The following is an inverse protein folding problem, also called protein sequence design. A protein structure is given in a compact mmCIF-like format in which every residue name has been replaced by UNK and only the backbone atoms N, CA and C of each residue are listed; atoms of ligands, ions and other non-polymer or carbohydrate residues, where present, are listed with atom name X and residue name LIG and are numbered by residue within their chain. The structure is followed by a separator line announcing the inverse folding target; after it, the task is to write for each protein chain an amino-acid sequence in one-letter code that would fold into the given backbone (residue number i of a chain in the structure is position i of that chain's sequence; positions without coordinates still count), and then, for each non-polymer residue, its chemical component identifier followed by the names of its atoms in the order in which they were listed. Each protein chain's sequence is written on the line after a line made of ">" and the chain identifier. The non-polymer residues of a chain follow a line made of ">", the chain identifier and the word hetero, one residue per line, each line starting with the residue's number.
data_IF_816216230356
#
_entry.id   IF_816216230356
#
_cell.length_a   1.000
_cell.length_b   1.000
_cell.length_c   1.000
_cell.angle_alpha   90.00
_cell.angle_beta   90.00
_cell.angle_gamma   90.00
#
_symmetry.space_group_name_H-M   'P 1'
#
loop_
_entity.id
_entity.type
_entity.pdbx_description
1 polymer ?
#
# COMPACT_ATOMS: atom_id res chain seq x y z
N UNK A 1 -9.51 6.47 6.68
CA UNK A 1 -8.39 6.52 5.26
C UNK A 1 -8.63 5.49 4.64
N UNK A 2 -8.73 5.14 3.41
CA UNK A 2 -8.74 3.52 2.82
C UNK A 2 -7.87 2.81 3.27
N UNK A 3 -7.50 1.75 3.82
CA UNK A 3 -6.71 0.29 4.27
C UNK A 3 -6.52 0.13 2.71
N UNK A 4 -5.68 0.44 1.73
CA UNK A 4 -5.56 -0.93 0.66
C UNK A 4 -4.27 -1.49 1.07
N UNK A 5 -5.12 -2.86 1.48
CA UNK A 5 -4.50 -4.14 1.60
C UNK A 5 -4.27 -4.55 0.74
N UNK A 6 -2.77 -4.68 -0.04
CA UNK A 6 -2.44 -4.98 -1.21
C UNK A 6 -1.50 -6.51 -0.36
N UNK A 7 -2.58 -7.40 -0.95
CA UNK A 7 -2.12 -8.60 -1.10
C UNK A 7 -1.27 -9.39 -2.15
N UNK A 8 -0.43 -10.06 -2.12
CA UNK A 8 0.23 -10.95 -2.85
C UNK A 8 0.26 -12.22 -2.63
N UNK A 9 -0.56 -13.23 -3.54
CA UNK A 9 0.22 -14.43 -3.12
C UNK A 9 0.92 -14.69 -4.74
N UNK A 10 2.41 -15.87 -3.79
CA UNK A 10 2.83 -16.82 -4.17
C UNK A 10 2.14 -18.24 -4.57
N UNK A 11 1.67 -17.63 -5.76
CA UNK A 11 1.07 -18.98 -6.56
C UNK A 11 2.12 -19.64 -7.36
N UNK A 12 2.47 -20.99 -7.08
CA UNK A 12 2.90 -21.68 -8.19
C UNK A 12 3.23 -21.12 -9.90
N UNK A 13 4.35 -21.32 -10.34
CA UNK A 13 5.09 -20.28 -10.58
C UNK A 13 4.37 -19.86 -12.62
N UNK A 14 3.47 -20.19 -13.00
CA UNK A 14 3.02 -20.69 -14.24
C UNK A 14 2.00 -19.37 -14.30
N UNK A 15 1.49 -18.58 -13.88
CA UNK A 15 0.50 -17.72 -14.27
C UNK A 15 0.87 -16.14 -13.70
N UNK A 16 0.97 -15.18 -14.27
CA UNK A 16 1.22 -14.10 -13.63
C UNK A 16 -0.64 -13.27 -13.86
N UNK A 17 -1.30 -14.04 -14.38
CA UNK A 17 -2.61 -13.59 -14.40
C UNK A 17 -3.16 -13.84 -13.15
N UNK A 18 -2.87 -15.25 -12.16
CA UNK A 18 -3.42 -15.59 -11.07
C UNK A 18 -2.75 -14.20 -9.88
N UNK A 19 -1.86 -13.67 -9.90
CA UNK A 19 -1.54 -13.15 -8.91
C UNK A 19 -1.88 -11.48 -9.21
N UNK A 20 -2.55 -10.79 -10.75
CA UNK A 20 -3.35 -10.11 -10.67
C UNK A 20 -4.50 -10.00 -10.29
N UNK A 21 -5.40 -11.27 -10.44
CA UNK A 21 -6.73 -11.73 -9.86
C UNK A 21 -6.21 -11.73 -8.04
N UNK A 22 -5.64 -12.48 -7.62
CA UNK A 22 -5.91 -12.62 -6.05
C UNK A 22 -5.59 -11.32 -5.50
N UNK A 23 -4.88 -9.86 -5.95
CA UNK A 23 -4.52 -8.65 -5.79
C UNK A 23 -6.52 -8.02 -6.17
N UNK A 24 -6.94 -8.26 -6.98
CA UNK A 24 -7.91 -7.65 -7.72
C UNK A 24 -9.34 -8.19 -6.05
N UNK A 25 -9.57 -9.42 -5.99
CA UNK A 25 -10.44 -10.12 -5.25
C UNK A 25 -9.96 -9.48 -3.71
N UNK A 26 -8.41 -9.03 -2.86
CA UNK A 26 -8.43 -8.73 -1.78
C UNK A 26 -8.42 -7.01 -1.51
N UNK A 27 -8.21 -6.26 -3.06
CA UNK A 27 -8.73 -4.83 -2.76
C UNK A 27 -10.22 -4.98 -3.26
N UNK A 28 -11.21 -5.73 -3.60
CA UNK A 28 -12.45 -5.73 -4.10
C UNK A 28 -13.38 -6.28 -2.88
N UNK A 29 -12.91 -7.14 -2.10
CA UNK A 29 -13.57 -7.61 -0.55
C UNK A 29 -13.11 -5.80 0.66
N UNK A 30 -11.99 -5.18 0.25
CA UNK A 30 -11.66 -4.30 1.42
C UNK A 30 -12.75 -3.61 1.40
N UNK A 31 -13.17 -2.85 0.07
CA UNK A 31 -13.69 -1.85 -0.46
C UNK A 31 -15.41 -1.68 -0.21
N UNK A 32 -16.08 -3.58 0.22
CA UNK A 32 -17.66 -3.92 0.59
C UNK A 32 -17.98 -3.90 1.63
N UNK A 33 -17.32 -4.14 2.90
CA UNK A 33 -18.24 -3.96 4.07
C UNK A 33 -16.44 -3.50 5.37
N UNK A 34 -16.83 -2.83 6.15
CA UNK A 34 -16.15 -2.52 7.57
C UNK A 34 -16.51 -4.05 8.22
N UNK A 35 -16.85 -5.20 8.20
CA UNK A 35 -17.12 -6.29 9.12
C UNK A 35 -15.96 -7.36 8.69
N UNK A 36 -15.66 -7.44 9.50
CA UNK A 36 -14.30 -8.49 9.49
C UNK A 36 -14.51 -10.00 8.64
N UNK A 37 -16.04 -10.18 8.94
CA UNK A 37 -16.74 -11.78 8.58
C UNK A 37 -17.22 -12.05 7.07
N UNK A 38 -17.50 -10.92 6.65
CA UNK A 38 -17.69 -10.36 5.32
C UNK A 38 -17.22 -10.85 4.43
N UNK A 39 -15.71 -10.13 4.57
CA UNK A 39 -13.94 -9.58 3.58
C UNK A 39 -13.70 -11.44 4.10
N UNK A 40 -13.48 -12.32 5.10
CA UNK A 40 -13.53 -13.73 5.13
C UNK A 40 -13.80 -14.51 4.19
N UNK A 41 -15.78 -14.42 3.99
CA UNK A 41 -16.01 -14.95 3.06
C UNK A 41 -16.18 -14.55 1.81
N UNK A 42 -15.75 -13.59 1.56
CA UNK A 42 -14.94 -13.07 -0.02
C UNK A 42 -13.84 -13.27 -0.04
N UNK A 43 -13.00 -13.33 0.68
CA UNK A 43 -11.23 -14.56 0.64
C UNK A 43 -11.51 -15.63 -0.01
N UNK A 44 -12.60 -16.36 0.60
CA UNK A 44 -12.40 -17.81 0.70
C UNK A 44 -13.43 -18.34 -0.90
N UNK A 45 -14.29 -17.44 -1.29
CA UNK A 45 -15.17 -17.31 -2.42
C UNK A 45 -14.29 -17.04 -3.29
N UNK A 46 -13.33 -16.14 -3.17
CA UNK A 46 -12.46 -15.99 -4.41
C UNK A 46 -11.13 -17.14 -4.64
N UNK A 47 -10.75 -17.79 -4.01
CA UNK A 47 -10.24 -18.98 -4.36
C UNK A 47 -10.33 -20.12 -4.04
N UNK A 48 -11.95 -19.96 -4.27
CA UNK A 48 -12.60 -21.34 -4.37
C UNK A 48 -12.94 -20.87 -6.46
N UNK A 49 -13.43 -19.80 -6.43
CA UNK A 49 -13.93 -19.61 -8.14
C UNK A 49 -12.87 -19.38 -8.81
N UNK A 50 -11.60 -19.52 -8.33
CA UNK A 50 -10.06 -19.54 -9.16
C UNK A 50 -9.63 -20.40 -9.00
N UNK A 51 -9.60 -21.96 -8.49
CA UNK A 51 -9.28 -22.97 -8.18
C UNK A 51 -7.80 -22.61 -7.59
N UNK A 52 -7.39 -21.59 -6.49
CA UNK A 52 -6.51 -21.74 -6.25
C UNK A 52 -6.25 -22.53 -4.63
N UNK A 53 -5.91 -23.59 -5.20
CA UNK A 53 -5.84 -24.71 -3.85
C UNK A 53 -4.18 -24.55 -3.13
N UNK A 54 -3.58 -24.23 -3.58
CA UNK A 54 -2.06 -24.01 -3.65
C UNK A 54 -1.41 -22.97 -3.24
N UNK A 55 -1.35 -22.51 -1.80
CA UNK A 55 -1.05 -21.18 -1.37
C UNK A 55 0.10 -21.51 -0.50
N UNK A 56 1.44 -20.98 -0.95
CA UNK A 56 2.51 -20.61 -0.14
C UNK A 56 2.36 -19.67 0.85
N UNK A 57 2.33 -18.55 0.60
CA UNK A 57 2.27 -17.20 1.70
C UNK A 57 1.31 -16.24 0.74
N UNK A 58 1.11 -15.40 1.52
CA UNK A 58 0.08 -13.98 1.63
C UNK A 58 0.62 -13.02 2.08
N UNK A 59 1.26 -12.42 1.43
CA UNK A 59 1.88 -10.52 1.75
C UNK A 59 0.74 -9.56 2.72
N UNK A 60 0.64 -9.43 3.28
CA UNK A 60 -0.27 -8.47 3.62
C UNK A 60 0.24 -6.85 4.72
N UNK A 61 -0.32 -5.62 4.46
CA UNK A 61 0.42 -4.67 5.63
C UNK A 61 0.25 -5.03 6.67
N UNK A 62 1.19 -4.37 7.92
CA UNK A 62 0.98 -4.60 8.80
C UNK A 62 0.46 -4.00 10.25
N UNK A 63 -0.93 -4.63 9.87
CA UNK A 63 -2.19 -4.40 10.61
C UNK A 63 -2.11 -5.59 11.48
N UNK A 64 -2.87 -5.18 12.67
CA UNK A 64 -2.82 -6.42 13.35
C UNK A 64 -4.30 -7.18 13.14
N UNK A 65 -5.24 -6.42 12.66
CA UNK A 65 -6.18 -7.18 12.28
C UNK A 65 -6.13 -8.30 10.94
N UNK A 66 -5.00 -8.19 9.90
CA UNK A 66 -4.48 -9.69 9.02
C UNK A 66 -3.85 -10.66 9.99
N UNK A 67 -3.71 -10.25 11.06
CA UNK A 67 -3.62 -11.49 11.82
C UNK A 67 -4.71 -12.39 11.84
N UNK A 68 -5.68 -11.89 12.59
CA UNK A 68 -6.86 -12.71 12.52
C UNK A 68 -7.52 -13.10 11.17
N UNK A 69 -7.68 -12.51 10.40
CA UNK A 69 -7.86 -13.16 8.77
C UNK A 69 -6.96 -14.08 8.43
N UNK A 70 -6.09 -13.69 8.43
CA UNK A 70 -4.90 -15.59 7.75
C UNK A 70 -4.97 -16.29 9.00
N UNK A 71 -5.26 -16.11 10.32
CA UNK A 71 -5.60 -17.58 11.06
C UNK A 71 -6.90 -18.14 10.64
N UNK A 72 -7.65 -17.50 10.45
CA UNK A 72 -9.15 -17.58 10.22
C UNK A 72 -8.72 -18.99 8.88
N UNK A 73 -7.96 -18.18 7.57
CA UNK A 73 -7.58 -18.45 6.18
C UNK A 73 -7.41 -19.74 6.72
N UNK A 74 -5.86 -19.97 7.46
CA UNK A 74 -5.04 -20.95 8.25
C UNK A 74 -6.17 -22.33 8.46
N UNK A 75 -7.17 -21.56 8.98
CA UNK A 75 -8.37 -22.99 9.52
C UNK A 75 -9.40 -23.47 8.54
N UNK A 76 -9.83 -22.58 7.49
CA UNK A 76 -10.20 -23.10 6.39
C UNK A 76 -10.12 -24.07 5.58
N UNK A 77 -8.44 -23.68 5.25
CA UNK A 77 -7.58 -24.06 3.90
C UNK A 77 -6.92 -25.55 4.73
N UNK A 78 -6.92 -25.31 6.17
CA UNK A 78 -6.21 -26.68 6.44
C UNK A 78 -6.74 -28.33 6.30
N UNK A 79 -7.75 -28.34 5.92
CA UNK A 79 -8.40 -29.72 5.15
C UNK A 79 -8.62 -29.64 3.42
N UNK A 80 -7.82 -28.86 3.04
CA UNK A 80 -7.52 -29.21 1.30
C UNK A 80 -6.25 -29.61 0.88
N UNK A 81 -6.20 -30.60 -0.24
CA UNK A 81 -5.12 -31.35 -0.72
C UNK A 81 -4.29 -30.39 -1.45
N UNK A 82 -4.38 -29.43 -1.30
CA UNK A 82 -3.16 -28.67 -2.00
C UNK A 82 -2.00 -27.90 -0.69
N UNK A 83 -2.17 -28.10 0.27
CA UNK A 83 -1.46 -27.26 1.72
C UNK A 83 -0.43 -27.58 1.21
N UNK A 84 0.49 -26.53 1.79
CA UNK A 84 2.21 -26.49 1.52
C UNK A 84 2.72 -25.90 2.76
N UNK A 85 3.52 -26.89 3.31
CA UNK A 85 4.04 -26.89 4.15
C UNK A 85 3.20 -26.28 6.09
N UNK A 86 1.98 -27.36 5.65
CA UNK A 86 1.26 -26.56 6.76
C UNK A 86 0.60 -25.12 7.12
N UNK A 87 0.74 -24.56 6.23
CA UNK A 87 0.66 -23.26 6.70
C UNK A 87 1.23 -22.23 7.32
N UNK A 88 2.71 -23.04 7.25
CA UNK A 88 3.79 -22.33 8.11
C UNK A 88 4.23 -20.83 7.29
N UNK A 89 4.26 -20.88 6.22
CA UNK A 89 4.97 -19.60 5.76
C UNK A 89 3.25 -19.00 4.81
N UNK A 90 1.89 -19.20 5.30
CA UNK A 90 1.22 -18.66 4.64
C UNK A 90 1.30 -16.95 4.66
N UNK A 91 1.42 -16.30 6.15
CA UNK A 91 1.68 -15.20 6.70
C UNK A 91 2.83 -14.73 6.44
N UNK A 92 2.71 -13.35 5.66
CA UNK A 92 4.18 -12.60 5.50
C UNK A 92 4.06 -10.92 5.49
N UNK A 93 4.65 -10.35 6.12
CA UNK A 93 4.55 -8.98 6.42
C UNK A 93 4.91 -8.14 5.07
N UNK A 94 4.20 -6.89 4.82
CA UNK A 94 4.54 -6.26 3.32
C UNK A 94 6.02 -4.68 3.91
N UNK A 95 7.06 -5.39 3.47
CA UNK A 95 8.66 -4.85 3.56
C UNK A 95 8.26 -3.37 3.62
N UNK A 96 7.53 -3.03 2.18
CA UNK A 96 7.46 -1.50 1.79
C UNK A 96 6.55 -1.28 2.99
N UNK A 97 5.47 -1.34 3.11
CA UNK A 97 5.30 -0.53 4.79
C UNK A 97 5.91 -0.51 6.28
N UNK A 98 7.01 -1.75 6.28
CA UNK A 98 7.52 -1.53 6.89
C UNK A 98 8.39 -0.41 7.34
N UNK A 99 8.88 -0.18 5.99
CA UNK A 99 9.81 0.76 5.27
C UNK A 99 9.33 2.14 5.78
N UNK A 100 8.15 1.82 5.16
CA UNK A 100 7.35 3.14 5.84
C UNK A 100 7.12 3.92 7.06
N UNK A 101 6.63 2.19 7.97
CA UNK A 101 6.69 3.04 9.49
C UNK A 101 8.22 3.10 9.81
N UNK A 102 9.15 2.96 9.96
CA UNK A 102 10.15 3.08 10.17
C UNK A 102 10.72 4.58 9.84
N UNK A 103 10.33 4.95 8.65
CA UNK A 103 10.61 6.36 8.03
C UNK A 103 9.66 7.24 8.80
N UNK A 104 8.81 7.00 8.84
CA UNK A 104 7.92 7.82 9.43
C UNK A 104 7.95 8.06 11.03
N UNK A 105 8.56 7.14 11.71
CA UNK A 105 9.01 7.35 13.30
C UNK A 105 9.89 8.00 13.23
N UNK A 106 10.96 7.62 12.51
CA UNK A 106 12.05 8.77 12.47
C UNK A 106 11.84 10.08 11.87
N UNK A 107 10.92 10.22 11.37
CA UNK A 107 10.70 11.76 10.48
C UNK A 107 9.92 12.57 12.01
N UNK A 108 9.07 12.02 12.97
CA UNK A 108 8.70 12.75 14.28
C UNK A 108 9.41 13.89 14.48
N UNK A 109 10.60 13.65 14.60
CA UNK A 109 12.10 14.14 15.42
C UNK A 109 12.08 15.60 14.90
N UNK A 110 11.97 15.46 13.30
CA UNK A 110 11.88 17.16 12.23
C UNK A 110 10.97 17.43 11.61
N UNK A 111 9.62 16.88 12.37
CA UNK A 111 8.46 17.54 11.95
C UNK A 111 7.67 19.07 11.22
N UNK A 112 8.81 19.95 12.13
CA UNK A 112 8.23 21.39 12.02
C UNK A 112 8.47 21.56 10.87
N UNK A 113 9.64 21.87 10.34
CA UNK A 113 10.20 22.25 8.94
C UNK A 113 9.82 21.75 7.86
N UNK A 114 9.50 20.50 7.76
CA UNK A 114 9.06 19.58 6.61
C UNK A 114 7.52 19.62 6.45
N UNK A 115 6.94 20.20 7.97
CA UNK A 115 5.08 20.86 7.69
C UNK A 115 5.42 21.76 7.20
N UNK A 116 6.35 22.75 7.37
CA UNK A 116 6.20 24.35 6.50
C UNK A 116 6.30 23.66 5.16
N UNK A 117 7.39 23.06 4.51
CA UNK A 117 7.50 22.61 3.46
C UNK A 117 6.28 22.03 2.61
N UNK A 118 5.71 20.91 3.02
CA UNK A 118 4.64 20.64 2.86
C UNK A 118 3.25 21.30 2.80
N UNK A 119 3.21 22.14 3.88
CA UNK A 119 2.21 23.08 3.59
C UNK A 119 2.18 24.08 2.75
N UNK A 120 3.85 24.73 1.92
CA UNK A 120 3.74 25.04 0.82
C UNK A 120 3.56 24.53 -0.47
N UNK A 121 4.37 23.12 -0.64
CA UNK A 121 3.74 22.34 -1.70
C UNK A 121 2.12 22.07 -2.14
N UNK A 122 1.83 21.89 -0.43
CA UNK A 122 -0.03 21.22 -0.61
C UNK A 122 -0.21 22.77 -1.36
N UNK A 123 0.15 24.18 -0.92
CA UNK A 123 -0.70 24.98 -1.55
C UNK A 123 -0.78 25.23 -3.37
N UNK A 124 0.37 25.47 -3.30
CA UNK A 124 1.00 25.44 -5.05
C UNK A 124 0.11 24.05 -5.85
N UNK A 125 0.03 22.41 -4.94
CA UNK A 125 -0.38 21.63 -6.04
C UNK A 125 -2.32 21.88 -5.58
N UNK A 126 -2.86 22.91 -5.22
CA UNK A 126 -4.11 22.67 -4.41
C UNK A 126 -5.44 23.16 -5.67
N UNK A 127 -4.26 24.06 -6.51
CA UNK A 127 -5.28 24.11 -7.76
C UNK A 127 -3.84 24.49 -9.07
N UNK A 128 -5.02 24.11 -10.34
CA UNK A 128 -4.06 24.42 -11.70
C UNK A 128 -3.72 25.55 -11.51
N UNK A 129 -4.61 26.75 -10.98
CA UNK A 129 -4.24 28.10 -11.13
C UNK A 129 -2.58 28.51 -10.15
N UNK A 130 -2.93 28.17 -9.07
CA UNK A 130 -2.05 28.60 -8.39
C UNK A 130 -0.25 27.80 -9.10
N UNK A 131 -0.33 26.08 -9.66
CA UNK A 131 0.78 25.88 -10.11
C UNK A 131 1.31 26.76 -11.64
N UNK A 132 0.29 27.28 -12.23
CA UNK A 132 0.30 28.16 -13.45
C UNK A 132 1.46 29.38 -12.67
N UNK A 133 0.84 29.98 -11.40
CA UNK A 133 1.61 31.33 -10.82
C UNK A 133 3.05 31.08 -10.64
N UNK A 134 2.81 29.39 -10.00
CA UNK A 134 3.96 29.19 -9.52
C UNK A 134 5.13 28.98 -10.45
N UNK A 135 5.02 28.46 -11.51
CA UNK A 135 6.04 28.37 -12.48
C UNK A 135 5.98 29.68 -13.27
N UNK A 136 5.41 30.45 -13.46
CA UNK A 136 5.65 31.93 -13.88
C UNK A 136 6.85 32.41 -12.91
N UNK A 137 6.32 32.47 -11.89
CA UNK A 137 7.26 32.79 -10.67
C UNK A 137 8.44 32.32 -11.25
N UNK A 138 8.94 30.91 -11.07
CA UNK A 138 10.53 30.26 -11.41
C UNK A 138 10.79 30.88 -12.62
N UNK A 139 9.89 31.00 -13.22
CA UNK A 139 10.79 31.84 -15.03
C UNK A 139 11.25 33.24 -14.57
N UNK A 140 10.61 33.78 -13.85
CA UNK A 140 10.69 35.47 -13.75
C UNK A 140 11.86 35.47 -12.95
N UNK A 141 12.19 34.65 -11.88
CA UNK A 141 13.17 35.06 -10.93
C UNK A 141 14.37 33.61 -11.78
N UNK A 142 14.07 33.30 -13.07
CA UNK A 142 15.44 32.61 -13.50
C UNK A 142 15.79 31.70 -12.62
N UNK A 143 15.00 30.86 -11.56
CA UNK A 143 15.14 29.78 -10.98
C UNK A 143 15.26 28.14 -12.07
N UNK A 144 16.82 27.99 -11.75
CA UNK A 144 17.15 26.71 -12.82
C UNK A 144 16.06 25.22 -12.07
N UNK A 145 15.55 25.20 -12.13
CA UNK A 145 15.06 23.78 -11.12
C UNK A 145 14.24 23.06 -12.25
N UNK A 146 13.54 22.24 -12.17
CA UNK A 146 12.87 20.79 -12.74
C UNK A 146 11.19 21.42 -13.05
N UNK A 147 10.60 22.50 -12.29
CA UNK A 147 9.50 23.36 -12.74
C UNK A 147 8.29 22.32 -12.32
N UNK A 148 8.56 21.60 -10.61
CA UNK A 148 7.95 20.31 -10.85
C UNK A 148 8.06 19.96 -9.10
N UNK A 149 7.03 20.00 -8.41
CA UNK A 149 6.72 20.03 -6.68
C UNK A 149 5.73 18.59 -6.43
N UNK A 150 6.37 17.89 -5.73
CA UNK A 150 5.71 16.89 -5.23
C UNK A 150 4.85 16.69 -3.39
N UNK A 151 3.58 16.50 -3.41
CA UNK A 151 3.34 16.31 -2.26
C UNK A 151 3.30 14.78 -1.50
N UNK A 152 4.02 15.25 -0.72
CA UNK A 152 4.20 14.29 0.45
C UNK A 152 2.50 13.16 0.63
N UNK A 153 2.89 12.24 0.73
CA UNK A 153 2.25 10.58 0.87
C UNK A 153 2.40 9.85 1.86
N UNK A 154 1.99 9.66 2.92
CA UNK A 154 1.64 9.35 3.98
C UNK A 154 2.11 7.70 4.30
N UNK A 155 1.37 6.78 3.04
CA UNK A 155 1.35 5.37 2.68
C UNK A 155 2.44 5.21 1.61
N UNK A 156 3.70 6.32 1.32
CA UNK A 156 4.59 5.84 0.29
C UNK A 156 5.72 6.31 1.10
N UNK A 157 6.28 5.63 1.27
CA UNK A 157 7.94 5.79 2.09
C UNK A 157 8.94 6.84 1.43
N UNK A 158 8.98 7.17 0.24
CA UNK A 158 9.53 7.90 -0.31
C UNK A 158 9.25 8.94 -0.76
N UNK A 159 7.81 9.16 -0.48
CA UNK A 159 7.25 10.86 -0.89
C UNK A 159 7.73 12.23 -0.63
N UNK A 160 8.04 11.67 1.36
CA UNK A 160 8.63 13.02 1.90
C UNK A 160 10.10 13.11 1.11
N UNK A 161 11.06 12.32 0.51
CA UNK A 161 11.99 12.52 0.38
C UNK A 161 12.14 13.10 -0.82
N UNK A 162 11.33 13.02 -1.63
CA UNK A 162 10.74 13.31 -3.23
C UNK A 162 10.26 14.99 -2.85
N UNK A 163 9.90 15.25 -2.38
CA UNK A 163 9.13 16.73 -1.68
C UNK A 163 9.96 17.38 -1.33
N UNK A 164 10.84 17.06 -0.38
CA UNK A 164 12.35 17.45 -0.33
C UNK A 164 12.94 17.86 -1.23
N UNK A 165 13.44 16.50 -1.64
CA UNK A 165 14.40 16.72 -2.96
C UNK A 165 14.46 17.88 -4.24
N UNK A 166 13.02 18.24 -4.34
CA UNK A 166 12.58 18.92 -5.24
C UNK A 166 11.72 20.48 -4.71
N UNK A 167 11.82 20.47 -3.13
CA UNK A 167 11.67 21.96 -2.62
C UNK A 167 13.12 22.45 -2.60
N UNK A 168 13.99 21.90 -2.26
CA UNK A 168 15.07 22.79 -1.66
C UNK A 168 16.54 22.48 -2.59
#
# INVERSE_FOLDING_TARGET
>A
MARTATAKAIVDNSNYQREEKFKACFKGATVLNHEGETLRKAIEKCLIEWGLDKILTITVDNACFNNTRIDFLKKKTKSRKGIILEHEFLHMRCYAHILNLIVCDGMKDIDDSIVKVHNAVRYVRSSPSRMVRFKNCIEKEAIECKNQVYLDVSTRWNSTYLMLERAL
#
